data_IF_031472880085
#
_entry.id   IF_031472880085
#
_cell.length_a   1.000
_cell.length_b   1.000
_cell.length_c   1.000
_cell.angle_alpha   90.00
_cell.angle_beta   90.00
_cell.angle_gamma   90.00
#
_symmetry.space_group_name_H-M   'P 1'
#
loop_
_entity.id
_entity.type
_entity.pdbx_description
1 polymer ?
#
# COMPACT_ATOMS: atom_id res chain seq x y z
N UNK A 1 -10.64 0.91 -27.73
CA UNK A 1 -11.17 -1.11 -28.32
C UNK A 1 -10.55 -1.60 -27.57
N UNK A 2 -11.33 -2.88 -27.34
CA UNK A 2 -11.01 -4.52 -26.83
C UNK A 2 -10.95 -5.30 -27.50
N UNK A 3 -10.12 -5.95 -27.86
CA UNK A 3 -9.82 -6.94 -28.27
C UNK A 3 -9.93 -8.31 -27.82
N UNK A 4 -10.59 -9.33 -28.29
CA UNK A 4 -10.33 -11.03 -27.28
C UNK A 4 -10.13 -12.23 -27.75
N UNK A 5 -9.24 -12.84 -27.11
CA UNK A 5 -8.84 -14.24 -27.41
C UNK A 5 -10.12 -14.88 -27.75
N UNK A 6 -9.81 -16.25 -28.44
CA UNK A 6 -11.24 -17.27 -28.32
C UNK A 6 -11.66 -17.91 -27.40
N UNK A 7 -10.71 -17.98 -26.52
CA UNK A 7 -11.41 -18.15 -24.74
C UNK A 7 -12.26 -16.92 -23.96
N UNK A 8 -11.92 -16.05 -24.44
CA UNK A 8 -12.64 -14.32 -23.79
C UNK A 8 -11.65 -13.90 -22.86
N UNK A 9 -10.15 -13.92 -23.32
CA UNK A 9 -9.22 -13.09 -22.28
C UNK A 9 -9.59 -11.74 -23.14
N UNK A 10 -9.07 -11.05 -22.35
CA UNK A 10 -8.41 -9.45 -23.00
C UNK A 10 -7.27 -9.45 -23.87
N UNK A 11 -7.03 -9.65 -25.10
CA UNK A 11 -5.88 -9.99 -26.16
C UNK A 11 -5.20 -8.53 -26.18
N UNK A 12 -5.99 -7.70 -26.53
CA UNK A 12 -5.26 -6.61 -26.98
C UNK A 12 -6.46 -4.99 -26.80
N UNK A 13 -5.82 -4.15 -25.71
CA UNK A 13 -6.43 -2.83 -25.46
C UNK A 13 -6.15 -1.80 -26.57
N UNK A 14 -6.57 -0.89 -27.42
CA UNK A 14 -6.43 0.14 -28.32
C UNK A 14 -6.84 1.33 -28.24
N UNK A 15 -6.44 2.58 -28.03
CA UNK A 15 -6.99 3.61 -28.08
C UNK A 15 -6.42 4.26 -29.36
N UNK A 16 -7.36 5.63 -29.75
CA UNK A 16 -6.65 6.51 -31.03
C UNK A 16 -5.85 7.10 -30.73
N UNK A 17 -4.40 7.22 -31.43
CA UNK A 17 -3.72 7.83 -31.51
C UNK A 17 -2.76 7.47 -30.22
N UNK A 18 -2.31 6.50 -29.75
CA UNK A 18 -2.07 5.84 -28.40
C UNK A 18 -1.46 4.22 -29.12
N UNK A 19 -0.26 4.06 -29.03
CA UNK A 19 0.33 2.33 -29.31
C UNK A 19 -0.81 1.60 -28.36
N UNK A 20 -0.69 0.41 -28.88
CA UNK A 20 -1.68 -0.68 -28.40
C UNK A 20 -1.12 -1.38 -26.80
N UNK A 21 -1.58 -2.08 -26.15
CA UNK A 21 -1.40 -2.98 -25.14
C UNK A 21 -1.80 -4.35 -25.74
N UNK A 22 -1.04 -5.09 -25.17
CA UNK A 22 -0.98 -6.47 -25.70
C UNK A 22 -1.05 -7.74 -24.85
N UNK A 23 -1.93 -8.54 -24.29
CA UNK A 23 -1.84 -9.14 -23.25
C UNK A 23 -1.55 -10.85 -24.01
N UNK A 24 -0.53 -11.69 -23.38
CA UNK A 24 -0.68 -13.06 -23.91
C UNK A 24 -0.73 -13.94 -22.49
N UNK A 25 -1.16 -15.40 -22.78
CA UNK A 25 -2.29 -15.99 -21.42
C UNK A 25 -1.29 -17.51 -21.83
N UNK A 26 -0.95 -18.42 -21.05
CA UNK A 26 -0.80 -19.72 -21.12
C UNK A 26 -2.25 -20.76 -21.48
N UNK A 27 -1.71 -22.10 -20.86
CA UNK A 27 -3.02 -23.04 -21.27
C UNK A 27 -3.99 -22.89 -20.06
N UNK A 28 -3.62 -22.46 -19.10
CA UNK A 28 -4.73 -22.17 -17.70
C UNK A 28 -5.06 -20.89 -17.54
N UNK A 29 -4.99 -20.39 -18.61
CA UNK A 29 -5.78 -18.68 -18.86
C UNK A 29 -5.15 -17.84 -18.07
N UNK A 30 -4.15 -18.01 -17.33
CA UNK A 30 -3.05 -17.54 -16.35
C UNK A 30 -2.01 -16.78 -17.39
N UNK A 31 -2.06 -14.95 -17.09
CA UNK A 31 -1.39 -14.07 -17.93
C UNK A 31 0.57 -14.74 -18.09
N UNK A 32 0.71 -14.26 -19.06
CA UNK A 32 2.27 -14.47 -18.98
C UNK A 32 3.26 -13.38 -19.56
N UNK A 33 2.23 -12.89 -20.12
CA UNK A 33 3.51 -10.86 -20.77
C UNK A 33 2.01 -10.30 -20.80
N UNK A 34 2.39 -9.35 -20.20
CA UNK A 34 1.83 -7.68 -21.19
C UNK A 34 2.89 -7.29 -21.43
N UNK A 35 2.73 -6.42 -22.59
CA UNK A 35 3.35 -5.69 -24.04
C UNK A 35 2.68 -4.13 -23.77
N UNK A 36 3.37 -3.36 -23.60
CA UNK A 36 2.85 -1.67 -23.75
C UNK A 36 3.25 -1.80 -25.41
N UNK A 37 2.64 -0.33 -25.43
CA UNK A 37 2.53 0.26 -26.56
C UNK A 37 4.02 0.93 -26.94
N UNK A 38 5.15 1.04 -25.79
CA UNK A 38 6.51 1.64 -26.10
C UNK A 38 7.33 0.39 -26.08
N UNK A 39 6.91 -1.01 -26.23
CA UNK A 39 7.36 -2.22 -26.28
C UNK A 39 8.00 -2.51 -24.26
N UNK A 40 7.80 -2.04 -23.65
CA UNK A 40 7.55 -2.12 -22.48
C UNK A 40 7.00 -3.64 -21.71
N UNK A 41 7.70 -4.36 -21.17
CA UNK A 41 7.29 -5.52 -20.93
C UNK A 41 7.18 -6.08 -19.62
N UNK A 42 5.86 -6.47 -19.34
CA UNK A 42 5.73 -7.65 -17.32
C UNK A 42 5.79 -8.83 -18.05
N UNK A 43 6.30 -9.90 -17.74
CA UNK A 43 6.11 -11.45 -18.02
C UNK A 43 6.20 -12.06 -17.19
N UNK A 44 5.64 -13.37 -16.73
CA UNK A 44 5.06 -13.84 -15.81
C UNK A 44 5.78 -15.74 -16.23
N UNK A 45 6.12 -16.13 -14.97
CA UNK A 45 7.16 -17.54 -15.36
C UNK A 45 6.17 -18.00 -13.68
N UNK A 46 5.52 -19.21 -13.53
CA UNK A 46 4.59 -19.98 -12.99
C UNK A 46 5.76 -21.27 -12.87
N UNK A 47 5.85 -21.49 -11.35
CA UNK A 47 6.30 -22.80 -11.02
C UNK A 47 6.14 -23.16 -9.64
N UNK A 48 5.46 -24.49 -9.58
CA UNK A 48 4.62 -24.69 -8.45
C UNK A 48 3.89 -23.71 -7.73
N UNK A 49 4.74 -23.64 -6.71
CA UNK A 49 3.95 -22.11 -5.50
C UNK A 49 4.62 -20.96 -6.08
N UNK A 50 4.94 -20.90 -6.80
CA UNK A 50 5.85 -19.62 -7.31
C UNK A 50 5.53 -19.01 -8.17
N UNK A 51 5.70 -17.34 -7.98
CA UNK A 51 5.16 -16.73 -9.25
C UNK A 51 6.73 -15.71 -9.39
N UNK A 52 7.11 -15.75 -10.66
CA UNK A 52 8.59 -15.12 -10.52
C UNK A 52 7.64 -13.67 -11.82
N UNK A 53 7.97 -12.59 -11.52
CA UNK A 53 7.60 -11.24 -12.43
C UNK A 53 8.78 -10.59 -12.64
N UNK A 54 9.12 -11.27 -14.26
CA UNK A 54 9.80 -9.98 -14.84
C UNK A 54 9.70 -8.57 -15.72
N UNK A 55 10.46 -7.38 -14.71
CA UNK A 55 9.92 -6.43 -15.08
C UNK A 55 10.84 -5.55 -16.50
N UNK A 56 9.96 -4.33 -16.91
CA UNK A 56 10.54 -3.82 -17.88
C UNK A 56 12.37 -3.94 -17.91
N UNK A 57 13.15 -3.41 -16.78
CA UNK A 57 14.25 -3.30 -16.56
C UNK A 57 14.84 -4.37 -16.49
N UNK A 58 14.39 -5.73 -16.20
CA UNK A 58 15.12 -6.92 -16.49
C UNK A 58 15.30 -7.05 -14.86
N UNK A 59 14.42 -6.35 -14.15
CA UNK A 59 14.10 -6.54 -12.42
C UNK A 59 13.18 -7.78 -11.92
N UNK A 60 13.54 -8.11 -10.55
CA UNK A 60 12.46 -9.94 -10.49
C UNK A 60 11.31 -9.34 -9.26
N UNK A 61 10.29 -9.74 -9.47
CA UNK A 61 9.97 -9.84 -8.41
C UNK A 61 9.59 -11.63 -7.98
N UNK A 62 10.23 -11.76 -7.23
CA UNK A 62 9.37 -13.35 -6.51
C UNK A 62 8.49 -13.48 -5.41
N UNK A 63 7.75 -14.26 -5.64
CA UNK A 63 6.18 -14.03 -5.13
C UNK A 63 6.12 -15.72 -4.66
N UNK A 64 5.68 -16.18 -3.44
CA UNK A 64 5.69 -17.80 -2.88
C UNK A 64 4.96 -18.04 -2.19
N UNK A 65 3.89 -18.54 -2.18
CA UNK A 65 2.68 -18.76 -1.66
C UNK A 65 1.87 -19.93 -0.75
N UNK A 66 1.82 -19.96 0.25
CA UNK A 66 1.53 -20.99 1.29
C UNK A 66 0.52 -22.25 0.12
N UNK A 67 0.21 -23.74 0.93
CA UNK A 67 -0.37 -24.61 0.14
C UNK A 67 -2.35 -24.35 0.42
N UNK A 68 -2.46 -23.42 0.60
CA UNK A 68 -3.60 -22.15 1.12
C UNK A 68 -3.98 -21.41 0.07
N UNK A 69 -2.70 -21.09 -0.85
CA UNK A 69 -2.87 -19.66 -1.66
C UNK A 69 -2.04 -18.33 -1.03
N UNK A 70 -2.20 -18.08 -0.08
CA UNK A 70 -1.19 -17.57 0.69
C UNK A 70 -0.29 -16.57 0.22
N UNK A 71 0.23 -15.53 0.20
CA UNK A 71 1.19 -15.16 -0.09
C UNK A 71 2.50 -15.21 1.20
N UNK A 72 3.37 -15.87 1.61
CA UNK A 72 4.35 -15.91 2.48
C UNK A 72 5.72 -15.34 2.44
N UNK A 73 5.82 -14.85 0.97
CA UNK A 73 7.41 -14.16 0.85
C UNK A 73 7.13 -13.37 -0.68
N UNK A 74 7.74 -12.51 -0.31
CA UNK A 74 7.59 -11.17 -1.61
C UNK A 74 8.75 -10.85 -1.72
N UNK A 75 9.34 -10.69 -2.73
CA UNK A 75 11.29 -10.57 -2.62
C UNK A 75 11.39 -9.95 -4.39
N UNK A 76 11.83 -8.62 -3.84
CA UNK A 76 12.13 -7.48 -5.52
C UNK A 76 13.64 -7.99 -5.03
N UNK A 77 14.50 -8.03 -6.79
CA UNK A 77 15.51 -8.17 -7.05
C UNK A 77 16.16 -7.35 -8.13
N UNK A 78 17.22 -7.21 -8.07
CA UNK A 78 17.91 -6.52 -8.85
C UNK A 78 18.51 -7.38 -10.48
N UNK A 79 19.23 -6.89 -11.46
CA UNK A 79 19.77 -7.53 -12.50
C UNK A 79 20.75 -9.00 -12.07
N UNK A 80 21.23 -8.42 -10.97
CA UNK A 80 22.25 -9.53 -10.72
C UNK A 80 22.05 -11.10 -9.55
N UNK A 81 20.55 -10.42 -9.36
CA UNK A 81 20.00 -11.49 -8.01
C UNK A 81 19.72 -10.75 -6.87
N UNK A 82 20.67 -9.59 -6.55
CA UNK A 82 20.64 -9.44 -5.29
C UNK A 82 18.99 -8.51 -4.62
N UNK A 83 18.94 -8.75 -3.59
CA UNK A 83 17.83 -8.33 -2.72
C UNK A 83 17.69 -7.28 -2.63
N UNK A 84 16.85 -6.52 -3.40
CA UNK A 84 15.87 -5.04 -2.76
C UNK A 84 15.48 -4.77 -1.69
N UNK A 85 14.00 -5.72 -1.77
CA UNK A 85 13.47 -5.82 -0.46
C UNK A 85 12.97 -7.05 -0.63
N UNK A 86 12.82 -7.53 0.48
CA UNK A 86 11.58 -8.43 1.18
C UNK A 86 10.44 -7.78 2.10
N UNK A 87 9.85 -8.88 1.84
CA UNK A 87 8.44 -9.34 3.05
C UNK A 87 8.37 -10.45 3.25
N UNK A 88 8.28 -10.77 4.12
CA UNK A 88 7.90 -12.74 4.81
C UNK A 88 6.66 -12.34 5.93
N UNK A 89 5.99 -13.44 5.29
CA UNK A 89 4.52 -13.33 5.91
C UNK A 89 4.41 -14.73 7.02
N UNK A 90 3.73 -14.50 8.41
CA UNK A 90 3.67 -15.65 9.31
C UNK A 90 1.70 -15.56 9.23
N UNK A 91 0.92 -16.56 9.47
CA UNK A 91 -0.50 -16.50 9.51
C UNK A 91 -0.42 -17.03 10.94
N UNK A 92 -1.79 -16.15 11.76
CA UNK A 92 -2.65 -17.37 12.78
C UNK A 92 -3.43 -18.52 12.64
N UNK A 93 -4.20 -19.06 13.22
CA UNK A 93 -4.98 -20.06 13.35
C UNK A 93 -5.72 -19.62 12.40
N UNK A 94 -6.62 -18.60 12.15
CA UNK A 94 -7.47 -18.25 11.07
C UNK A 94 -7.20 -17.64 10.01
N UNK A 95 -5.85 -17.33 9.69
CA UNK A 95 -5.52 -17.51 8.61
C UNK A 95 -5.29 -15.60 8.29
N UNK A 96 -5.23 -15.32 8.93
CA UNK A 96 -4.91 -13.79 9.43
C UNK A 96 -2.89 -13.51 9.79
N UNK A 97 -2.84 -12.66 8.64
CA UNK A 97 -1.23 -11.94 9.10
C UNK A 97 -1.00 -12.30 10.54
N UNK A 98 -0.05 -12.65 11.29
CA UNK A 98 -0.17 -12.85 12.40
C UNK A 98 1.38 -11.95 12.53
N UNK A 99 2.52 -12.37 11.89
CA UNK A 99 3.77 -11.47 11.53
C UNK A 99 3.79 -11.09 10.56
N UNK A 100 5.10 -9.75 10.06
CA UNK A 100 5.35 -9.58 9.27
C UNK A 100 6.48 -9.16 9.21
N UNK A 101 7.89 -9.58 8.07
CA UNK A 101 9.23 -9.04 8.51
C UNK A 101 9.68 -8.55 7.07
N UNK A 102 10.26 -7.15 7.63
CA UNK A 102 10.31 -6.65 6.01
C UNK A 102 11.82 -6.11 6.39
N UNK A 103 12.43 -6.44 5.21
CA UNK A 103 13.80 -6.79 4.79
C UNK A 103 14.04 -5.17 3.57
N UNK A 104 14.77 -4.55 3.94
CA UNK A 104 15.21 -2.98 2.76
C UNK A 104 16.84 -2.69 2.90
N UNK A 105 17.10 -2.12 1.59
CA UNK A 105 18.23 -2.09 1.48
C UNK A 105 18.46 -0.49 2.33
N UNK A 106 19.58 -0.25 3.16
CA UNK A 106 19.79 1.00 3.36
C UNK A 106 20.12 2.14 2.38
N UNK A 107 20.73 2.05 1.28
CA UNK A 107 21.07 2.73 0.63
C UNK A 107 20.56 2.41 -0.96
N UNK A 108 19.47 2.00 -0.56
CA UNK A 108 18.17 1.62 -1.35
C UNK A 108 18.47 0.80 -3.36
N UNK A 109 19.89 1.12 -3.45
CA UNK A 109 20.32 0.81 -5.03
C UNK A 109 20.47 -0.89 -4.89
N UNK A 110 21.18 -0.66 -6.09
CA UNK A 110 21.22 -2.05 -6.83
C UNK A 110 22.32 -2.72 -5.42
N UNK A 111 22.18 -3.39 -4.94
CA UNK A 111 23.49 -3.85 -3.55
C UNK A 111 24.44 -4.15 -4.40
N UNK A 112 25.74 -3.56 -3.55
CA UNK A 112 26.99 -3.79 -4.34
C UNK A 112 27.71 -5.26 -3.74
N UNK A 113 27.09 -5.07 -2.46
CA UNK A 113 27.13 -6.55 -1.35
C UNK A 113 25.88 -7.31 -1.74
N UNK A 114 26.99 -9.05 -2.19
CA UNK A 114 25.80 -9.97 -2.40
C UNK A 114 25.20 -10.49 -0.99
N UNK A 115 23.91 -10.49 -1.00
CA UNK A 115 23.22 -11.33 0.11
C UNK A 115 21.90 -12.01 -1.25
N UNK A 116 22.51 -13.13 -1.59
CA UNK A 116 22.13 -14.16 -2.25
C UNK A 116 20.76 -15.22 -1.43
N UNK A 117 20.92 -15.00 -0.11
CA UNK A 117 20.52 -15.82 0.31
C UNK A 117 20.08 -15.68 1.92
N UNK A 118 18.60 -15.22 2.23
CA UNK A 118 18.17 -15.35 3.79
C UNK A 118 18.00 -16.62 3.93
N UNK A 119 18.82 -16.88 5.42
CA UNK A 119 18.40 -18.87 5.90
C UNK A 119 17.65 -18.13 6.98
N UNK A 120 15.93 -18.13 6.75
CA UNK A 120 14.93 -17.99 7.74
C UNK A 120 15.67 -18.61 9.16
N UNK A 121 15.55 -17.65 9.99
CA UNK A 121 15.84 -18.29 11.15
C UNK A 121 14.18 -19.58 12.26
N UNK A 122 13.23 -19.45 11.86
CA UNK A 122 12.41 -19.85 12.06
C UNK A 122 11.83 -20.74 11.41
N UNK A 123 12.58 -21.66 10.61
CA UNK A 123 11.46 -22.64 10.45
C UNK A 123 12.56 -23.60 11.17
N UNK A 124 12.23 -24.24 12.03
CA UNK A 124 12.34 -25.48 12.84
C UNK A 124 11.67 -26.66 12.39
N UNK A 125 11.84 -27.23 11.40
CA UNK A 125 11.77 -28.64 10.97
C UNK A 125 12.63 -29.11 10.16
N UNK A 126 13.60 -29.58 10.89
CA UNK A 126 14.61 -30.79 9.55
C UNK A 126 13.94 -31.71 8.60
N UNK A 127 14.56 -31.63 7.56
CA UNK A 127 14.62 -32.58 6.53
C UNK A 127 16.33 -32.79 6.32
N UNK A 128 17.09 -33.54 6.56
CA UNK A 128 18.30 -34.02 6.17
C UNK A 128 18.07 -34.90 4.82
N UNK A 129 19.16 -34.54 4.49
CA UNK A 129 19.40 -35.91 3.09
C UNK A 129 20.92 -35.48 3.46
N UNK A 130 21.78 -36.84 3.61
CA UNK A 130 22.99 -37.03 4.00
C UNK A 130 23.17 -37.52 2.33
N UNK A 131 24.35 -36.92 1.61
CA UNK A 131 25.33 -37.74 1.20
C UNK A 131 26.90 -36.70 1.38
N UNK A 132 27.95 -36.87 1.47
CA UNK A 132 28.84 -37.19 1.80
C UNK A 132 29.76 -35.63 0.55
N UNK A 133 30.63 -34.88 1.52
CA UNK A 133 31.93 -35.07 2.10
C UNK A 133 32.40 -33.97 2.40
N UNK A 134 33.11 -34.19 3.90
CA UNK A 134 34.44 -33.42 4.71
C UNK A 134 35.94 -33.43 4.37
N UNK A 135 36.16 -32.35 4.15
CA UNK A 135 37.17 -31.86 5.55
C UNK A 135 37.24 -30.74 6.05
N UNK A 136 36.79 -30.65 7.46
CA UNK A 136 37.30 -30.15 8.59
C UNK A 136 38.03 -28.53 8.57
N UNK A 137 37.26 -27.82 9.27
CA UNK A 137 37.89 -27.09 10.17
C UNK A 137 36.84 -26.59 11.22
N UNK A 138 37.36 -27.00 12.15
CA UNK A 138 36.38 -26.69 13.37
C UNK A 138 36.86 -25.75 14.10
N UNK A 139 36.43 -24.59 14.00
CA UNK A 139 36.27 -23.34 14.86
C UNK A 139 34.83 -22.93 15.56
N UNK A 140 35.16 -23.54 16.92
CA UNK A 140 33.69 -23.30 17.61
C UNK A 140 33.67 -21.94 17.65
N UNK A 141 32.45 -21.41 17.41
CA UNK A 141 31.90 -20.16 18.81
C UNK A 141 30.81 -20.81 19.72
N UNK A 142 31.28 -21.36 20.82
CA UNK A 142 30.26 -21.05 21.69
C UNK A 142 29.63 -19.90 22.58
N UNK A 143 28.57 -19.65 22.63
CA UNK A 143 27.48 -18.91 22.93
C UNK A 143 27.85 -17.61 23.82
N UNK A 144 27.63 -16.35 23.86
CA UNK A 144 26.63 -15.92 24.52
C UNK A 144 25.53 -14.57 23.99
N UNK A 145 24.35 -14.75 24.49
CA UNK A 145 23.36 -14.10 24.19
C UNK A 145 24.14 -12.43 24.86
N UNK A 146 24.31 -11.45 23.48
CA UNK A 146 24.25 -10.09 23.76
C UNK A 146 23.54 -9.46 22.44
N UNK A 147 22.37 -9.25 22.67
CA UNK A 147 21.17 -8.26 22.06
C UNK A 147 21.86 -6.73 21.37
N UNK A 148 22.50 -7.09 20.18
CA UNK A 148 23.25 -6.14 19.57
C UNK A 148 23.64 -6.74 17.82
N UNK A 149 22.29 -6.59 17.17
CA UNK A 149 22.73 -6.66 15.23
C UNK A 149 23.49 -5.26 15.41
N UNK A 150 25.16 -5.74 15.43
CA UNK A 150 25.75 -4.79 14.67
C UNK A 150 25.64 -4.62 13.06
N UNK A 151 25.12 -3.37 12.70
CA UNK A 151 24.61 -2.48 11.81
C UNK A 151 25.92 -2.84 11.30
N UNK A 152 26.13 -4.16 10.05
CA UNK A 152 26.80 -4.07 8.89
C UNK A 152 26.50 -4.55 7.56
N UNK A 153 24.97 -4.98 7.43
CA UNK A 153 24.40 -5.68 6.04
C UNK A 153 24.40 -4.32 4.99
N UNK A 154 24.22 -3.53 5.31
CA UNK A 154 23.27 -2.54 4.46
C UNK A 154 21.72 -2.84 4.24
N UNK A 155 21.15 -3.51 5.20
CA UNK A 155 19.73 -3.61 5.19
C UNK A 155 19.18 -2.74 6.36
N UNK A 156 18.20 -2.32 6.84
CA UNK A 156 17.42 -2.22 7.52
C UNK A 156 16.32 -3.60 7.55
N UNK A 157 15.78 -4.05 9.05
CA UNK A 157 14.85 -4.52 9.31
C UNK A 157 13.93 -4.49 9.99
N UNK A 158 12.43 -4.73 9.93
CA UNK A 158 11.49 -4.28 10.71
C UNK A 158 10.73 -5.52 11.00
N UNK A 159 10.27 -6.03 12.10
CA UNK A 159 9.31 -6.94 12.24
C UNK A 159 7.64 -6.23 12.97
N UNK A 160 6.45 -6.15 12.50
CA UNK A 160 5.68 -6.58 12.83
C UNK A 160 5.16 -7.51 13.40
N UNK A 161 4.22 -7.53 14.85
CA UNK A 161 3.85 -8.42 14.95
C UNK A 161 2.12 -7.92 15.87
N UNK A 162 0.97 -8.97 15.12
CA UNK A 162 -0.30 -8.03 15.26
C UNK A 162 -0.82 -9.47 16.03
N UNK A 163 -1.78 -8.91 16.47
CA UNK A 163 -3.23 -9.90 17.47
C UNK A 163 -4.74 -9.14 17.28
N UNK A 164 -5.61 -10.23 17.02
CA UNK A 164 -6.83 -10.36 16.50
C UNK A 164 -7.34 -9.61 18.23
N UNK A 165 -9.18 -9.45 18.11
CA UNK A 165 -10.24 -9.62 18.75
C UNK A 165 -10.85 -10.83 17.86
N UNK A 166 -11.79 -11.80 19.08
CA UNK A 166 -12.71 -12.70 18.48
C UNK A 166 -13.09 -12.42 17.21
N UNK A 167 -14.02 -11.26 17.12
CA UNK A 167 -14.40 -10.51 15.78
C UNK A 167 -13.15 -10.46 15.06
N UNK A 168 -12.43 -10.55 14.83
CA UNK A 168 -11.14 -10.71 13.75
C UNK A 168 -10.77 -9.01 13.59
N UNK A 169 -10.81 -8.01 14.58
CA UNK A 169 -10.95 -6.47 14.45
C UNK A 169 -9.46 -6.87 15.01
N UNK A 170 -8.05 -5.75 14.27
CA UNK A 170 -6.72 -6.06 14.93
C UNK A 170 -7.09 -5.14 16.19
N UNK A 171 -6.22 -6.16 16.83
CA UNK A 171 -6.48 -5.76 18.53
C UNK A 171 -4.97 -4.75 18.63
N UNK A 172 -3.71 -5.00 18.40
CA UNK A 172 -2.87 -4.80 18.69
C UNK A 172 -1.55 -4.61 17.21
N UNK A 173 -0.76 -4.02 17.46
CA UNK A 173 0.60 -4.24 16.53
C UNK A 173 1.92 -3.70 17.74
N UNK A 174 2.93 -4.53 17.09
CA UNK A 174 4.27 -4.57 18.10
C UNK A 174 4.92 -4.10 16.52
N UNK A 175 5.40 -3.25 16.54
CA UNK A 175 6.75 -3.13 15.56
C UNK A 175 8.03 -2.76 16.20
N UNK A 176 9.27 -3.54 15.98
CA UNK A 176 10.23 -3.84 16.17
C UNK A 176 11.48 -3.37 14.93
N UNK A 177 12.24 -2.50 15.35
CA UNK A 177 13.22 -2.33 14.14
C UNK A 177 14.55 -2.02 15.09
N UNK A 178 15.56 -1.85 14.10
CA UNK A 178 17.08 -1.66 14.56
C UNK A 178 17.04 -0.44 15.85
N UNK A 179 16.01 0.55 15.65
CA UNK A 179 16.41 1.69 16.42
C UNK A 179 14.83 2.03 17.93
N UNK A 180 13.99 0.82 17.75
CA UNK A 180 13.13 0.85 18.69
C UNK A 180 12.09 -0.06 18.52
N UNK A 181 11.44 -0.02 20.20
CA UNK A 181 10.11 -0.59 19.85
C UNK A 181 9.17 0.45 19.98
N UNK A 182 7.70 -0.01 19.31
CA UNK A 182 6.34 1.18 19.17
C UNK A 182 5.70 -0.32 19.29
N UNK A 183 4.79 0.05 20.27
CA UNK A 183 3.47 -0.67 20.41
C UNK A 183 2.26 0.38 20.18
N UNK A 184 1.33 -0.53 19.14
CA UNK A 184 0.29 0.21 19.09
C UNK A 184 -1.02 -0.86 19.39
N UNK A 185 -2.30 0.24 20.21
CA UNK A 185 -3.68 -1.00 20.49
C UNK A 185 -4.36 -0.17 20.70
N UNK A 186 -5.89 -0.60 19.37
CA UNK A 186 -7.16 -0.61 19.52
C UNK A 186 -7.70 -1.32 20.13
N UNK A 187 -8.74 -0.13 20.36
CA UNK A 187 -10.26 -0.69 21.03
C UNK A 187 -11.42 -0.35 20.17
N UNK A 188 -12.47 -1.40 20.24
CA UNK A 188 -13.53 -1.14 19.96
C UNK A 188 -15.03 -1.47 20.87
N UNK A 189 -15.88 -0.58 20.19
CA UNK A 189 -17.50 -0.69 20.42
C UNK A 189 -17.93 -1.73 20.23
N UNK A 190 -19.24 -2.52 20.74
CA UNK A 190 -19.98 -3.93 20.05
C UNK A 190 -20.26 -3.97 18.33
N UNK A 191 -20.54 -2.69 18.04
CA UNK A 191 -20.68 -2.21 16.74
C UNK A 191 -19.82 -2.46 15.53
N UNK A 192 -18.36 -2.59 16.11
CA UNK A 192 -17.21 -2.57 15.74
C UNK A 192 -16.21 -1.03 15.07
N UNK A 193 -17.16 -0.49 15.89
CA UNK A 193 -16.42 0.88 15.56
C UNK A 193 -15.31 1.17 16.90
N UNK A 194 -13.96 1.57 16.02
CA UNK A 194 -12.72 1.66 17.01
C UNK A 194 -13.17 2.98 18.09
N UNK A 195 -13.25 3.24 19.14
CA UNK A 195 -13.60 3.67 20.58
C UNK A 195 -11.74 4.55 20.99
N UNK A 196 -10.73 3.76 20.30
CA UNK A 196 -9.40 3.76 21.37
C UNK A 196 -8.39 3.51 20.18
N UNK A 197 -7.37 4.14 20.25
CA UNK A 197 -5.65 4.21 19.77
C UNK A 197 -4.84 4.48 21.49
N UNK A 198 -4.02 3.69 21.39
CA UNK A 198 -2.80 4.30 22.15
C UNK A 198 -1.50 3.83 21.73
N UNK A 199 -0.67 4.53 21.87
CA UNK A 199 0.64 4.49 21.16
C UNK A 199 1.41 4.38 21.91
N UNK A 200 2.09 3.64 22.21
CA UNK A 200 3.83 3.40 23.18
C UNK A 200 4.79 4.01 22.55
N UNK A 201 5.47 4.34 22.73
CA UNK A 201 7.01 4.66 22.37
C UNK A 201 7.94 4.47 23.52
N UNK A 202 8.67 3.99 23.81
CA UNK A 202 9.46 3.76 25.24
C UNK A 202 8.31 4.02 26.14
N UNK A 203 8.67 5.48 27.15
CA UNK A 203 7.89 5.77 28.25
C UNK A 203 6.56 5.89 27.55
N UNK A 204 6.82 6.84 26.70
CA UNK A 204 5.81 7.72 26.31
C UNK A 204 4.40 6.93 25.99
N UNK A 205 3.40 7.36 26.36
CA UNK A 205 1.96 6.94 25.97
C UNK A 205 1.12 7.78 25.16
N UNK A 206 0.75 8.14 23.99
CA UNK A 206 -0.41 9.30 23.71
C UNK A 206 -1.91 7.87 23.59
N UNK A 207 -2.98 8.59 23.57
CA UNK A 207 -4.20 8.25 23.45
C UNK A 207 -4.92 8.94 22.54
N UNK A 208 -5.35 8.67 21.76
CA UNK A 208 -6.78 8.82 21.00
C UNK A 208 -7.94 8.40 20.95
N UNK A 209 -8.61 9.14 21.65
CA UNK A 209 -10.15 8.91 21.43
C UNK A 209 -11.26 8.83 20.75
N UNK A 210 -12.02 8.20 20.16
CA UNK A 210 -13.31 8.62 18.79
C UNK A 210 -14.70 8.30 19.48
N UNK A 211 -15.42 8.87 18.75
CA UNK A 211 -16.84 8.79 19.66
C UNK A 211 -17.98 8.55 18.13
N UNK A 212 -18.88 8.04 18.47
CA UNK A 212 -19.83 7.85 17.24
C UNK A 212 -21.38 8.11 17.75
N UNK A 213 -21.91 8.31 16.79
CA UNK A 213 -23.10 8.81 16.92
C UNK A 213 -24.08 7.54 16.91
N UNK A 214 -25.52 7.06 16.79
CA UNK A 214 -26.26 6.04 17.04
C UNK A 214 -26.28 5.73 15.66
N UNK A 215 -25.97 6.42 14.80
CA UNK A 215 -25.45 5.68 13.33
C UNK A 215 -24.38 5.18 12.86
N UNK A 216 -23.23 4.92 14.14
CA UNK A 216 -21.90 4.44 13.49
C UNK A 216 -21.17 5.37 13.01
N UNK A 217 -21.46 6.85 13.10
CA UNK A 217 -20.92 7.98 11.90
C UNK A 217 -19.77 8.55 13.10
N UNK A 218 -18.64 8.82 13.25
CA UNK A 218 -17.99 9.12 13.87
C UNK A 218 -17.59 11.04 14.26
N UNK A 219 -18.22 11.23 15.03
CA UNK A 219 -18.51 12.65 15.17
C UNK A 219 -17.57 13.58 16.04
N UNK A 220 -16.49 12.69 16.26
CA UNK A 220 -15.88 13.23 17.51
C UNK A 220 -14.47 12.81 17.22
N UNK A 221 -13.22 13.32 17.71
CA UNK A 221 -11.96 12.58 17.79
C UNK A 221 -10.92 13.66 18.38
N UNK A 222 -10.53 12.86 19.55
CA UNK A 222 -9.94 13.53 20.66
C UNK A 222 -8.58 12.65 20.29
N UNK A 223 -7.52 13.30 20.09
CA UNK A 223 -6.20 13.41 20.05
C UNK A 223 -5.04 13.99 21.79
N UNK A 224 -4.09 13.61 21.59
CA UNK A 224 -3.61 14.43 22.39
C UNK A 224 -3.39 15.78 22.25
N UNK A 225 -3.24 15.97 21.13
CA UNK A 225 -2.91 17.59 20.93
C UNK A 225 -4.19 18.46 20.03
N UNK A 226 -5.14 17.51 19.41
CA UNK A 226 -6.32 18.40 18.80
C UNK A 226 -7.69 17.45 19.23
N UNK A 227 -8.71 18.52 19.18
CA UNK A 227 -10.38 18.03 19.12
C UNK A 227 -10.33 17.97 18.14
N UNK A 228 -10.60 16.93 16.81
CA UNK A 228 -11.46 17.08 15.51
C UNK A 228 -13.26 17.15 15.95
N UNK A 229 -14.19 17.59 15.60
CA UNK A 229 -15.65 17.05 15.31
C UNK A 229 -16.13 17.53 13.74
N UNK A 230 -17.30 16.89 13.74
CA UNK A 230 -17.66 15.49 12.53
C UNK A 230 -18.74 15.91 12.30
N UNK A 231 -19.67 16.74 11.10
CA UNK A 231 -21.30 16.42 11.19
C UNK A 231 -21.16 16.13 9.99
N UNK A 232 -22.77 15.43 9.61
CA UNK A 232 -22.94 14.72 8.25
C UNK A 232 -24.27 15.51 7.87
N UNK A 233 -24.34 15.03 6.64
CA UNK A 233 -26.01 15.37 6.13
C UNK A 233 -26.60 13.94 6.41
N UNK A 234 -28.13 13.81 5.55
CA UNK A 234 -28.95 13.02 5.88
C UNK A 234 -28.58 11.26 5.21
N UNK A 235 -27.90 11.61 4.40
CA UNK A 235 -27.34 10.88 3.40
C UNK A 235 -26.61 9.74 4.40
N UNK A 236 -25.44 10.61 5.14
CA UNK A 236 -24.48 10.26 5.81
C UNK A 236 -23.04 10.31 5.48
N UNK A 237 -23.04 11.24 4.74
CA UNK A 237 -21.95 12.19 3.86
C UNK A 237 -21.33 13.04 4.93
N UNK A 238 -20.10 13.14 5.02
CA UNK A 238 -19.44 13.99 6.37
C UNK A 238 -19.30 15.68 5.50
N UNK A 239 -20.21 16.24 6.02
CA UNK A 239 -20.36 17.80 5.26
C UNK A 239 -19.13 18.69 5.93
N UNK A 240 -18.83 18.35 7.11
CA UNK A 240 -17.67 19.07 7.69
C UNK A 240 -16.88 18.11 8.85
N UNK A 241 -15.72 19.15 8.62
CA UNK A 241 -14.69 18.55 9.96
C UNK A 241 -14.02 20.27 10.63
N UNK A 242 -13.97 19.65 11.71
CA UNK A 242 -13.29 21.20 12.49
C UNK A 242 -12.67 21.02 13.43
N UNK A 243 -11.46 21.20 13.28
CA UNK A 243 -10.36 21.17 14.42
C UNK A 243 -9.40 22.18 14.35
N UNK A 244 -9.06 22.96 15.70
CA UNK A 244 -8.83 23.96 16.48
C UNK A 244 -8.71 25.54 15.65
N UNK A 245 -10.32 25.24 15.35
CA UNK A 245 -10.56 26.74 13.87
C UNK A 245 -10.38 26.67 12.49
N UNK A 246 -9.82 25.57 12.54
CA UNK A 246 -9.47 25.37 11.06
C UNK A 246 -10.79 24.46 10.72
N UNK A 247 -11.57 25.12 9.60
CA UNK A 247 -12.98 23.83 9.18
C UNK A 247 -12.53 23.56 7.67
N UNK A 248 -13.20 22.16 7.28
CA UNK A 248 -13.03 21.58 6.07
C UNK A 248 -14.90 21.59 5.97
N UNK A 249 -15.00 21.89 4.48
CA UNK A 249 -16.30 21.52 4.30
C UNK A 249 -16.09 20.53 2.78
N UNK A 250 -17.26 19.94 3.02
CA UNK A 250 -17.39 18.79 1.46
C UNK A 250 -19.06 18.80 0.78
N UNK A 251 -18.45 18.90 -0.09
CA UNK A 251 -19.90 19.27 -0.78
C UNK A 251 -19.79 17.93 -1.69
N UNK A 252 -21.29 17.33 -2.16
CA UNK A 252 -21.52 16.25 -3.03
C UNK A 252 -22.82 16.61 -3.39
N UNK A 253 -22.24 15.58 -5.15
CA UNK A 253 -22.90 15.26 -5.83
C UNK A 253 -24.88 14.75 -5.61
N UNK A 254 -25.38 14.88 -6.64
CA UNK A 254 -26.87 13.97 -6.42
C UNK A 254 -26.94 12.30 -6.00
N UNK A 255 -25.61 11.40 -6.51
CA UNK A 255 -24.94 10.64 -6.23
C UNK A 255 -23.68 10.04 -5.18
N UNK A 256 -24.33 11.47 -4.23
CA UNK A 256 -23.07 11.23 -3.00
C UNK A 256 -21.62 11.42 -3.67
N UNK A 257 -21.79 11.62 -4.52
CA UNK A 257 -19.62 11.37 -5.02
C UNK A 257 -19.23 13.44 -4.54
N UNK A 258 -18.14 13.03 -4.10
CA UNK A 258 -17.68 13.78 -3.34
C UNK A 258 -16.99 14.92 -4.93
N UNK A 259 -17.94 16.18 -4.74
CA UNK A 259 -17.22 16.92 -5.85
C UNK A 259 -16.39 18.02 -5.49
N UNK A 260 -16.10 18.71 -4.03
CA UNK A 260 -15.67 19.92 -3.60
C UNK A 260 -15.16 20.17 -2.20
N UNK A 261 -13.90 19.98 -1.34
CA UNK A 261 -13.42 20.30 -0.59
C UNK A 261 -12.84 21.93 -0.37
N UNK A 262 -13.16 22.45 0.37
CA UNK A 262 -13.16 23.74 1.18
C UNK A 262 -12.50 23.79 2.75
N UNK A 263 -10.87 24.30 2.81
CA UNK A 263 -10.45 24.83 3.93
C UNK A 263 -10.86 25.99 4.17
N UNK A 264 -11.31 26.46 5.57
CA UNK A 264 -11.86 27.90 5.75
C UNK A 264 -11.99 28.79 4.31
N UNK A 265 -13.07 28.01 3.94
CA UNK A 265 -13.91 29.07 2.72
C UNK A 265 -13.47 29.11 1.56
N UNK A 266 -12.04 28.53 1.42
CA UNK A 266 -11.04 28.59 0.63
C UNK A 266 -11.19 26.97 -0.34
N UNK A 267 -11.68 26.43 -1.32
CA UNK A 267 -11.82 25.47 -1.92
C UNK A 267 -10.14 25.00 -3.12
N UNK A 268 -9.94 23.55 -1.98
CA UNK A 268 -8.41 23.44 -2.64
C UNK A 268 -8.62 22.15 -3.20
N UNK A 269 -9.69 21.36 -3.80
CA UNK A 269 -9.80 20.43 -4.02
C UNK A 269 -11.18 20.46 -4.58
N UNK A 270 -11.31 20.23 -5.84
CA UNK A 270 -12.46 19.53 -6.90
C UNK A 270 -12.63 18.53 -7.60
N UNK A 271 -13.36 17.50 -8.16
CA UNK A 271 -13.80 16.04 -8.81
C UNK A 271 -14.94 16.15 -9.61
N UNK A 272 -14.44 15.42 -11.00
CA UNK A 272 -15.20 15.44 -11.94
C UNK A 272 -15.40 14.21 -12.18
N UNK A 273 -16.76 13.49 -12.38
CA UNK A 273 -16.60 11.88 -12.44
C UNK A 273 -17.43 12.09 -13.64
N UNK A 274 -17.10 10.81 -14.80
CA UNK A 274 -17.92 10.75 -15.70
C UNK A 274 -19.61 10.06 -15.29
N UNK A 275 -19.96 9.12 -16.40
CA UNK A 275 -21.74 9.02 -16.25
C UNK A 275 -21.70 7.43 -15.97
N UNK A 276 -20.79 6.62 -15.33
CA UNK A 276 -20.08 5.57 -14.94
C UNK A 276 -19.82 5.72 -13.38
N UNK A 277 -19.73 7.03 -12.94
CA UNK A 277 -19.10 7.32 -11.80
C UNK A 277 -17.84 7.48 -11.39
N UNK A 278 -16.96 7.26 -12.72
CA UNK A 278 -15.77 6.95 -12.51
C UNK A 278 -14.83 8.58 -12.51
N UNK A 279 -14.14 8.61 -11.08
CA UNK A 279 -13.35 9.84 -11.11
C UNK A 279 -12.20 9.98 -12.64
N UNK A 280 -12.33 11.22 -13.65
CA UNK A 280 -12.05 11.23 -14.74
C UNK A 280 -11.19 12.57 -14.64
N UNK A 281 -11.18 13.25 -13.47
CA UNK A 281 -10.35 14.80 -13.33
C UNK A 281 -10.19 15.01 -11.77
N UNK A 282 -9.43 15.53 -11.20
CA UNK A 282 -9.24 16.62 -10.15
C UNK A 282 -8.62 17.79 -10.29
N UNK A 283 -9.15 18.94 -9.52
CA UNK A 283 -8.50 20.23 -8.96
C UNK A 283 -7.74 20.41 -7.90
N UNK A 284 -6.42 20.49 -8.09
CA UNK A 284 -6.06 20.15 -6.36
C UNK A 284 -5.11 21.83 -5.97
N UNK A 285 -5.32 22.57 -5.29
CA UNK A 285 -5.18 23.82 -4.51
C UNK A 285 -3.07 23.27 -4.59
N UNK A 286 -2.71 24.17 -5.23
CA UNK A 286 -0.97 24.08 -5.63
C UNK A 286 -0.30 25.02 -4.40
N UNK A 287 0.87 24.79 -4.18
CA UNK A 287 1.98 26.07 -3.25
C UNK A 287 1.66 27.31 -3.50
N UNK A 288 1.17 27.51 -4.59
CA UNK A 288 0.65 28.67 -5.38
C UNK A 288 -0.52 29.33 -5.65
N UNK A 289 -1.44 28.60 -4.96
CA UNK A 289 -2.66 28.80 -4.88
C UNK A 289 -3.66 28.96 -5.46
N UNK A 290 -3.09 27.64 -6.79
CA UNK A 290 -3.80 27.75 -8.34
C UNK A 290 -4.12 25.93 -8.05
N UNK A 291 -5.47 25.97 -8.67
CA UNK A 291 -6.16 24.73 -8.57
C UNK A 291 -5.71 24.30 -9.97
N UNK A 292 -4.89 23.42 -9.83
CA UNK A 292 -4.16 22.34 -10.59
C UNK A 292 -5.02 21.32 -11.39
N UNK A 293 -5.62 21.20 -12.39
CA UNK A 293 -5.88 19.90 -12.95
C UNK A 293 -5.41 18.82 -13.18
N UNK A 294 -6.04 17.75 -13.07
CA UNK A 294 -5.41 16.52 -13.05
C UNK A 294 -6.26 15.92 -13.91
N UNK A 295 -6.27 15.58 -15.17
CA UNK A 295 -7.05 14.20 -16.04
C UNK A 295 -7.03 12.98 -16.16
N UNK A 296 -7.66 12.11 -16.11
CA UNK A 296 -7.18 10.77 -15.80
C UNK A 296 -7.69 9.81 -16.97
N UNK A 297 -6.50 8.95 -17.53
CA UNK A 297 -6.99 7.80 -18.51
C UNK A 297 -7.12 6.28 -18.15
N UNK A 298 -8.22 6.16 -17.84
CA UNK A 298 -8.82 5.16 -17.17
C UNK A 298 -9.20 3.88 -18.07
N UNK A 299 -8.50 2.79 -17.74
CA UNK A 299 -8.83 1.47 -18.30
C UNK A 299 -10.07 0.87 -17.45
N UNK A 300 -10.94 0.48 -17.88
CA UNK A 300 -12.45 -0.01 -17.28
C UNK A 300 -12.85 -1.43 -18.14
N UNK A 301 -11.76 -2.05 -18.70
CA UNK A 301 -12.34 -3.63 -18.64
C UNK A 301 -11.83 -4.64 -17.62
N UNK A 302 -11.46 -4.00 -16.42
CA UNK A 302 -11.08 -4.81 -14.99
C UNK A 302 -12.35 -4.44 -14.48
N UNK A 303 -12.89 -5.46 -13.78
CA UNK A 303 -13.21 -5.45 -12.26
C UNK A 303 -13.28 -3.90 -11.69
N UNK A 304 -12.20 -3.63 -11.43
CA UNK A 304 -11.87 -2.48 -10.43
C UNK A 304 -11.12 -1.57 -11.76
N UNK A 305 -11.37 0.01 -12.06
CA UNK A 305 -11.30 0.43 -12.87
C UNK A 305 -9.55 0.65 -12.34
N UNK A 306 -9.05 0.62 -13.15
CA UNK A 306 -7.17 0.90 -13.66
C UNK A 306 -6.77 2.35 -14.11
N UNK A 307 -5.97 2.71 -13.61
CA UNK A 307 -5.52 4.10 -14.49
C UNK A 307 -4.41 4.27 -14.79
N UNK A 308 -3.95 4.23 -15.98
CA UNK A 308 -3.24 4.59 -16.98
C UNK A 308 -2.26 5.34 -16.88
N UNK A 309 -3.06 6.79 -17.01
CA UNK A 309 -2.34 7.78 -16.98
C UNK A 309 -3.08 8.51 -15.94
N UNK A 310 -2.28 9.80 -15.35
CA UNK A 310 -2.73 10.77 -14.97
C UNK A 310 -1.55 12.02 -15.53
N UNK A 311 -2.18 13.00 -16.02
CA UNK A 311 -2.35 14.28 -16.68
C UNK A 311 -2.19 15.50 -16.45
N UNK A 312 -1.68 16.74 -17.01
CA UNK A 312 -1.75 17.99 -16.97
C UNK A 312 -1.59 18.62 -18.49
N UNK A 313 -1.29 20.00 -18.61
CA UNK A 313 -1.21 20.55 -19.89
C UNK A 313 0.53 20.49 -19.84
N UNK A 314 0.74 20.28 -18.92
CA UNK A 314 2.25 20.20 -18.58
C UNK A 314 2.97 19.32 -17.67
N UNK A 315 2.61 17.95 -17.88
CA UNK A 315 2.97 16.53 -17.10
C UNK A 315 2.13 15.70 -17.32
N UNK A 316 2.84 14.29 -17.63
CA UNK A 316 1.99 12.92 -18.11
C UNK A 316 2.82 12.47 -17.54
N UNK A 317 2.47 11.47 -16.48
CA UNK A 317 2.75 9.90 -15.47
C UNK A 317 1.66 8.51 -16.32
N UNK A 318 2.17 8.15 -16.78
CA UNK A 318 1.54 6.51 -16.97
C UNK A 318 2.31 5.52 -15.92
N UNK A 319 1.72 4.88 -15.93
CA UNK A 319 1.35 3.55 -14.91
C UNK A 319 1.32 2.11 -16.00
N UNK A 320 2.73 1.07 -15.73
CA UNK A 320 2.83 -0.09 -16.25
C UNK A 320 1.81 -0.80 -15.17
N UNK A 321 1.02 -1.79 -15.65
CA UNK A 321 0.31 -3.10 -14.85
C UNK A 321 0.48 -4.24 -15.43
N UNK A 322 0.93 -5.24 -14.40
CA UNK A 322 0.91 -7.07 -14.39
C UNK A 322 -0.20 -7.52 -13.71
N UNK A 323 0.13 -8.42 -13.22
CA UNK A 323 -1.15 -8.81 -12.29
C UNK A 323 -1.64 -7.74 -10.51
N UNK A 324 -0.30 -7.05 -10.48
CA UNK A 324 -0.38 -5.52 -9.98
C UNK A 324 0.07 -4.74 -11.00
N UNK A 325 0.11 -2.93 -10.15
CA UNK A 325 0.91 -1.56 -10.59
C UNK A 325 2.41 -2.02 -10.31
N UNK A 326 3.01 -1.59 -11.08
CA UNK A 326 4.24 -2.47 -11.42
C UNK A 326 5.19 -0.75 -11.52
N UNK A 327 4.99 -0.36 -12.54
CA UNK A 327 6.08 1.10 -12.71
C UNK A 327 5.02 2.10 -13.13
N UNK A 328 6.06 3.15 -12.54
CA UNK A 328 5.07 3.93 -12.87
C UNK A 328 5.93 5.32 -13.54
N UNK A 329 5.57 5.61 -14.85
CA UNK A 329 6.68 6.06 -15.88
C UNK A 329 6.38 7.75 -15.60
N UNK A 330 7.46 8.80 -15.10
CA UNK A 330 7.15 10.06 -14.68
C UNK A 330 8.42 10.65 -14.98
N UNK A 331 8.16 12.16 -15.64
CA UNK A 331 9.65 12.94 -16.42
C UNK A 331 10.75 11.89 -16.86
N UNK A 332 10.29 11.32 -17.49
CA UNK A 332 11.38 10.37 -18.25
C UNK A 332 12.14 9.37 -18.06
N UNK A 333 11.22 9.26 -16.79
CA UNK A 333 12.33 8.34 -15.64
C UNK A 333 11.00 6.59 -15.48
N UNK A 334 12.11 5.67 -15.36
CA UNK A 334 10.68 4.67 -14.99
C UNK A 334 11.06 4.46 -13.44
N UNK A 335 10.33 4.00 -12.93
CA UNK A 335 10.11 3.93 -11.88
C UNK A 335 9.65 2.40 -11.17
N UNK A 336 9.91 1.92 -10.97
CA UNK A 336 9.53 0.10 -10.73
C UNK A 336 9.04 0.25 -8.85
N UNK A 337 7.83 0.32 -8.62
CA UNK A 337 7.18 0.26 -7.66
C UNK A 337 7.40 -1.20 -6.49
N UNK A 338 7.39 -0.69 -5.32
CA UNK A 338 7.69 -1.61 -4.56
C UNK A 338 6.25 -1.44 -3.47
N UNK A 339 5.95 -2.69 -3.19
CA UNK A 339 4.50 -3.32 -2.94
C UNK A 339 4.58 -4.45 -1.64
N UNK A 340 3.66 -3.50 -0.45
CA UNK A 340 3.62 -5.36 0.82
C UNK A 340 2.56 -5.79 -0.55
N UNK A 341 2.14 -6.85 0.17
CA UNK A 341 0.76 -7.76 0.49
C UNK A 341 -0.43 -7.12 -0.07
N UNK A 342 -0.71 -5.64 0.61
CA UNK A 342 -2.18 -5.33 0.03
C UNK A 342 -2.05 -4.34 -1.27
N UNK A 343 -0.69 -4.05 -2.26
CA UNK A 343 -0.29 -3.76 -2.70
C UNK A 343 -0.18 -1.89 -2.59
N UNK A 344 -0.28 -1.79 -1.54
CA UNK A 344 0.19 -0.53 -0.62
C UNK A 344 1.78 -0.13 -1.42
N UNK A 345 1.91 1.14 -1.98
CA UNK A 345 3.35 1.25 -1.99
C UNK A 345 3.76 1.60 -1.45
N UNK A 346 4.86 1.31 -1.28
CA UNK A 346 6.14 1.64 0.16
C UNK A 346 7.33 1.72 -0.59
N UNK A 347 7.44 1.98 -1.76
CA UNK A 347 8.64 2.88 -2.63
C UNK A 347 9.02 2.97 -4.02
N UNK A 348 9.92 3.23 -4.17
CA UNK A 348 10.25 3.52 -5.75
C UNK A 348 11.69 3.34 -6.21
N UNK A 349 12.02 2.32 -7.06
CA UNK A 349 13.06 1.87 -7.69
C UNK A 349 13.58 2.63 -8.99
N UNK A 350 14.48 4.49 -8.94
CA UNK A 350 14.33 4.97 -10.17
C UNK A 350 14.81 6.74 -10.38
N UNK A 351 13.77 7.32 -9.08
CA UNK A 351 13.93 8.39 -9.17
C UNK A 351 14.78 8.36 -7.04
N UNK A 352 15.52 9.65 -6.47
CA UNK A 352 15.79 9.25 -5.30
C UNK A 352 14.89 9.06 -4.16
N UNK A 353 15.07 7.99 -3.75
CA UNK A 353 14.39 6.96 -2.70
C UNK A 353 13.37 8.18 -1.64
N UNK A 354 11.59 7.89 -1.49
CA UNK A 354 11.04 7.74 -0.89
C UNK A 354 10.55 6.36 -0.01
N UNK A 355 10.77 5.58 1.15
CA UNK A 355 10.09 4.75 1.06
C UNK A 355 8.88 5.00 2.37
N UNK A 356 7.29 4.64 2.24
CA UNK A 356 6.52 5.28 3.08
C UNK A 356 6.01 3.84 3.72
N UNK A 357 6.14 3.99 5.06
CA UNK A 357 5.10 2.88 5.84
C UNK A 357 3.83 3.29 6.31
N UNK A 358 3.27 2.54 6.28
CA UNK A 358 1.39 3.15 6.51
C UNK A 358 1.22 2.51 8.39
N UNK A 359 0.99 3.17 8.97
CA UNK A 359 0.04 2.50 10.00
C UNK A 359 -1.33 1.46 9.54
N UNK A 360 -1.34 0.30 10.55
CA UNK A 360 -2.51 -0.31 9.82
C UNK A 360 -4.05 0.21 9.04
N UNK A 361 -3.89 1.99 9.27
CA UNK A 361 -5.38 2.37 9.11
C UNK A 361 -4.74 3.60 7.76
N UNK A 362 -3.67 3.34 7.30
CA UNK A 362 -3.06 3.93 6.00
C UNK A 362 -2.86 5.67 6.42
N UNK A 363 -2.20 5.86 7.21
CA UNK A 363 -1.55 7.34 8.03
C UNK A 363 -0.24 7.00 7.80
N UNK A 364 0.80 7.43 7.11
CA UNK A 364 1.97 7.83 6.96
C UNK A 364 2.91 7.58 8.11
N UNK A 365 3.11 6.35 8.32
CA UNK A 365 4.03 5.88 9.34
C UNK A 365 6.11 6.62 9.47
N UNK A 366 5.79 7.27 10.84
CA UNK A 366 7.40 7.88 10.63
C UNK A 366 8.19 6.78 11.94
N UNK A 367 8.78 5.60 10.89
CA UNK A 367 9.57 4.36 12.09
C UNK A 367 11.27 4.85 12.20
N UNK A 368 10.99 6.28 12.52
CA UNK A 368 12.77 6.76 13.25
C UNK A 368 12.01 6.78 14.70
N UNK A 369 12.60 5.69 15.24
CA UNK A 369 12.34 5.15 16.82
C UNK A 369 13.09 6.35 17.94
N UNK A 370 14.35 6.61 17.46
CA UNK A 370 15.07 7.94 18.44
C UNK A 370 16.29 7.88 17.09
N UNK A 371 16.28 8.29 16.29
CA UNK A 371 17.46 8.91 15.90
C UNK A 371 17.29 10.21 14.60
N UNK A 372 18.69 10.76 14.92
CA UNK A 372 18.67 12.28 13.83
C UNK A 372 18.49 12.18 12.14
N UNK A 373 18.80 10.62 11.90
CA UNK A 373 18.59 10.99 9.77
C UNK A 373 17.60 10.27 9.97
N UNK A 374 16.51 10.88 9.45
CA UNK A 374 15.16 10.45 8.63
C UNK A 374 15.05 9.30 7.84
N UNK A 375 14.85 8.41 7.91
CA UNK A 375 14.51 7.14 7.09
C UNK A 375 13.25 7.72 6.05
N UNK A 376 12.62 8.61 6.52
CA UNK A 376 11.62 9.40 5.53
C UNK A 376 11.97 10.98 5.21
N UNK A 377 12.68 11.44 4.72
CA UNK A 377 12.58 12.80 4.84
C UNK A 377 11.53 13.71 4.74
N UNK A 378 11.20 13.90 5.86
CA UNK A 378 9.96 14.67 5.82
C UNK A 378 10.37 16.28 5.03
N UNK A 379 11.02 16.18 4.50
CA UNK A 379 11.46 17.44 3.13
C UNK A 379 10.99 16.62 2.06
N UNK A 380 10.96 15.35 1.63
CA UNK A 380 10.57 14.97 0.38
C UNK A 380 8.49 14.67 0.57
N UNK A 381 8.00 15.47 -0.03
CA UNK A 381 6.29 15.70 -0.15
C UNK A 381 6.51 14.01 0.19
N UNK A 382 5.18 13.59 0.76
CA UNK A 382 4.44 12.67 0.14
C UNK A 382 4.21 12.30 -1.21
N UNK A 383 4.48 10.98 -1.46
CA UNK A 383 3.55 10.84 -3.02
C UNK A 383 2.52 10.83 -3.29
N UNK A 384 2.30 11.20 -3.72
CA UNK A 384 0.52 12.20 -4.17
C UNK A 384 0.84 11.13 -5.17
N UNK A 385 -0.58 10.60 -5.11
CA UNK A 385 -0.91 9.18 -6.38
C UNK A 385 -1.11 8.23 -5.45
N UNK A 386 -0.70 6.93 -5.52
CA UNK A 386 -1.12 5.33 -5.41
C UNK A 386 -0.31 5.40 -4.14
N UNK A 387 -0.88 4.89 -3.07
CA UNK A 387 -0.10 5.12 -1.81
C UNK A 387 -0.78 3.64 -0.97
N UNK A 388 -1.39 3.41 -0.37
CA UNK A 388 -1.79 2.39 0.88
C UNK A 388 -2.87 1.88 0.38
N UNK A 389 -2.89 0.25 0.67
CA UNK A 389 -3.86 -0.29 -0.38
C UNK A 389 -3.85 -0.12 -1.68
N UNK A 390 -2.90 0.32 -2.53
CA UNK A 390 -2.99 0.30 -3.68
C UNK A 390 -3.71 1.59 -4.34
N UNK A 391 -4.53 2.09 -3.42
CA UNK A 391 -5.72 2.99 -3.70
C UNK A 391 -4.53 5.01 -3.79
N UNK A 392 -5.61 5.42 -4.48
CA UNK A 392 -4.73 7.07 -4.83
C UNK A 392 -5.16 7.94 -4.26
N UNK A 393 -4.44 8.39 -3.14
CA UNK A 393 -4.19 9.53 -2.36
C UNK A 393 -3.89 10.56 -3.10
N UNK A 394 -5.01 11.68 -2.62
CA UNK A 394 -5.04 13.63 -3.35
C UNK A 394 -4.17 13.94 -2.33
N UNK A 395 -3.98 15.87 -2.70
CA UNK A 395 -3.81 16.34 -1.79
C UNK A 395 -4.07 16.84 -0.34
N UNK A 396 -5.21 16.08 -0.66
CA UNK A 396 -5.95 16.33 1.08
C UNK A 396 -6.01 15.74 1.79
N UNK A 397 -5.06 14.38 1.34
CA UNK A 397 -4.65 13.37 2.29
C UNK A 397 -5.59 12.26 2.37
N UNK A 398 -6.69 12.23 2.07
CA UNK A 398 -7.62 11.51 1.45
C UNK A 398 -7.17 10.29 0.15
N UNK A 399 -7.53 9.15 0.85
CA UNK A 399 -7.76 8.11 -0.40
C UNK A 399 -8.75 8.00 -1.06
N UNK A 400 -8.80 7.91 -2.70
CA UNK A 400 -10.16 7.53 -3.42
C UNK A 400 -10.26 6.30 -3.75
N UNK A 401 -11.24 5.71 -3.31
CA UNK A 401 -11.46 4.12 -3.59
C UNK A 401 -12.57 3.95 -4.47
N UNK A 402 -12.39 4.37 -5.38
CA UNK A 402 -13.65 4.65 -6.76
C UNK A 402 -15.19 4.79 -6.22
N UNK A 403 -15.43 4.02 -5.61
CA UNK A 403 -17.05 4.93 -5.02
C UNK A 403 -16.64 6.00 -4.09
N UNK A 404 -15.87 5.42 -2.97
CA UNK A 404 -15.67 6.76 -1.82
C UNK A 404 -14.35 7.03 -1.59
N UNK A 405 -14.43 7.94 -0.61
CA UNK A 405 -12.72 8.90 0.19
C UNK A 405 -13.24 7.83 1.55
N UNK A 406 -11.80 7.25 2.09
CA UNK A 406 -11.20 7.08 3.32
C UNK A 406 -10.19 8.11 3.32
N UNK A 407 -10.24 8.49 4.88
CA UNK A 407 -9.61 9.29 5.29
C UNK A 407 -8.65 8.61 6.58
N UNK A 408 -7.31 8.31 6.31
CA UNK A 408 -6.81 7.62 7.14
C UNK A 408 -6.43 7.81 8.14
N UNK A 409 -6.29 9.27 8.56
CA UNK A 409 -6.18 9.68 9.68
C UNK A 409 -7.13 9.50 10.80
N UNK A 410 -8.32 9.60 10.59
CA UNK A 410 -9.46 8.78 11.41
C UNK A 410 -9.65 7.16 10.73
N UNK A 411 -9.33 6.68 10.36
CA UNK A 411 -9.86 5.43 9.95
C UNK A 411 -11.07 5.14 9.56
N UNK A 412 -11.98 5.80 8.49
CA UNK A 412 -13.12 6.44 8.83
C UNK A 412 -13.07 6.45 6.47
N UNK A 413 -14.31 6.06 6.46
CA UNK A 413 -14.89 6.35 5.25
C UNK A 413 -15.62 8.00 5.65
N UNK A 414 -15.74 8.62 4.14
CA UNK A 414 -16.40 10.00 4.62
C UNK A 414 -17.88 9.74 4.15
N UNK A 415 -18.57 8.68 3.40
CA UNK A 415 -19.78 8.59 2.96
C UNK A 415 -19.47 7.22 3.49
N UNK A 416 -21.60 6.97 4.07
CA UNK A 416 -21.64 5.52 3.61
C UNK A 416 -21.57 4.25 2.42
N UNK A 417 -21.63 3.35 2.89
CA UNK A 417 -21.59 2.86 1.55
C UNK A 417 -22.92 2.70 0.73
N UNK A 418 -23.20 2.89 -0.76
CA UNK A 418 -24.52 3.08 -0.77
C UNK A 418 -25.17 1.27 -0.73
N UNK A 419 -24.64 0.53 -0.94
CA UNK A 419 -24.83 -0.92 -0.61
C UNK A 419 -25.00 -1.50 0.66
N UNK A 420 -25.78 -1.59 1.76
CA UNK A 420 -25.59 -2.19 2.53
C UNK A 420 -24.89 -3.73 2.71
N UNK A 421 -24.79 -4.50 1.86
CA UNK A 421 -24.45 -5.46 2.19
C UNK A 421 -25.18 -6.46 2.23
N UNK A 422 -24.94 -8.07 2.05
CA UNK A 422 -26.32 -8.83 2.30
C UNK A 422 -24.94 -9.64 3.83
N UNK A 423 -25.47 -9.50 4.93
CA UNK A 423 -25.31 -10.61 6.11
C UNK A 423 -25.15 -12.13 5.78
N UNK A 424 -25.78 -12.22 4.62
CA UNK A 424 -25.47 -13.88 3.95
C UNK A 424 -24.61 -13.61 2.93
N UNK A 425 -23.54 -13.06 2.99
CA UNK A 425 -23.19 -12.61 1.47
C UNK A 425 -21.56 -12.50 2.17
N UNK A 426 -21.24 -12.87 2.96
CA UNK A 426 -19.60 -12.93 3.79
C UNK A 426 -19.02 -13.98 3.04
N UNK A 427 -18.45 -14.21 1.65
CA UNK A 427 -17.59 -14.56 0.70
C UNK A 427 -16.67 -14.41 1.28
N UNK A 428 -15.60 -14.78 2.08
CA UNK A 428 -14.27 -15.00 2.29
C UNK A 428 -13.54 -14.26 0.75
N UNK A 429 -13.02 -12.75 1.12
CA UNK A 429 -11.81 -12.58 0.13
C UNK A 429 -10.56 -12.91 0.72
#
# INVERSE_FOLDING_TARGET
NYTYDERGNLSKLEATGEPPTVYTYDSEDRIISVTYGDNKTVSYEYVGNTTITHLPDNKTVVEKYNDSGDLVDKTYTDDAGNIIYKISLEYDSDDRISKSHVVLSKDNKEPDTKISTFTDKDNGTGLSNDNESMPTDETSISGSVDNAITDTTGFTNIEYQYSYTDKSQLKSESITGDRGIKDISYTYDNAGNRISETIKTGDKEEVTTFTYDESNRLIKKQSPKKTTTYSYDKNGNRISAVSDGEKFSYTYDINDNLIEIKKNDVTIFEATYDAMGERILTKELNAGGVLESKYRLNDISFEDTQVLSVYNDSSKTNFIYGNERTVEEANGEDNVLITDDRESILGKIGEGYTFSMYTPFGNNEDINFSGTEKFNDKTKTPTLGFGFDGEWQDSTGLYYLRARYYDPSDGVFLSEDSVSGDIESATGL
#
